data_IF_788465338386
#
_entry.id   IF_788465338386
#
_cell.length_a   1.000
_cell.length_b   1.000
_cell.length_c   1.000
_cell.angle_alpha   90.00
_cell.angle_beta   90.00
_cell.angle_gamma   90.00
#
_symmetry.space_group_name_H-M   'P 1'
#
loop_
_entity.id
_entity.type
_entity.pdbx_description
1 polymer ?
#
# COMPACT_ATOMS: atom_id res chain seq x y z
N UNK A 1 21.09 33.04 -15.90
CA UNK A 1 22.05 31.80 -14.96
C UNK A 1 20.66 30.83 -14.65
N UNK A 2 21.08 29.62 -14.83
CA UNK A 2 20.05 28.74 -13.79
C UNK A 2 20.49 28.85 -12.61
N UNK A 3 19.51 28.79 -11.82
CA UNK A 3 18.57 28.39 -10.27
C UNK A 3 18.88 27.15 -10.28
N UNK A 4 20.14 26.74 -10.19
CA UNK A 4 20.13 25.67 -9.64
C UNK A 4 19.90 24.86 -8.11
N UNK A 5 19.32 25.74 -7.18
CA UNK A 5 19.17 25.59 -6.29
C UNK A 5 17.54 27.05 -5.68
N UNK A 6 17.01 27.19 -6.88
CA UNK A 6 15.45 27.49 -6.44
C UNK A 6 14.51 26.47 -5.26
N UNK A 7 15.11 26.54 -4.36
CA UNK A 7 13.93 25.64 -3.16
C UNK A 7 12.25 26.59 -3.09
N UNK A 8 11.14 25.54 -3.27
CA UNK A 8 10.24 26.32 -3.41
C UNK A 8 9.39 25.57 -2.35
N UNK A 9 8.27 26.47 -1.89
CA UNK A 9 7.08 26.13 -0.72
C UNK A 9 6.55 25.06 -1.28
N UNK A 10 6.29 23.51 -0.09
CA UNK A 10 5.48 22.42 -0.79
C UNK A 10 4.08 22.31 0.90
N UNK A 11 3.40 22.05 0.04
CA UNK A 11 2.37 21.46 0.67
C UNK A 11 1.64 19.97 0.67
N UNK A 12 1.70 19.71 2.26
CA UNK A 12 1.22 17.86 1.83
C UNK A 12 -0.32 17.89 2.15
N UNK A 13 -0.95 17.19 1.28
CA UNK A 13 -2.62 17.45 1.19
C UNK A 13 -2.71 16.00 1.96
N UNK A 14 -3.46 16.35 3.50
CA UNK A 14 -3.45 15.23 4.10
C UNK A 14 -4.81 15.02 4.45
N UNK A 15 -5.99 15.79 4.04
CA UNK A 15 -7.39 16.11 4.58
C UNK A 15 -8.37 14.69 4.25
N UNK A 16 -7.51 13.55 3.15
CA UNK A 16 -8.22 12.18 2.81
C UNK A 16 -8.39 11.28 4.23
N UNK A 17 -9.81 10.81 3.40
CA UNK A 17 -10.16 9.97 4.72
C UNK A 17 -9.86 8.65 3.85
N UNK A 18 -9.64 7.63 4.71
CA UNK A 18 -9.08 6.09 4.32
C UNK A 18 -11.09 5.41 4.27
N UNK A 19 -11.41 5.77 3.57
CA UNK A 19 -12.91 4.85 4.30
C UNK A 19 -12.86 3.19 3.96
N UNK A 20 -11.64 2.75 2.75
CA UNK A 20 -11.40 1.32 3.14
C UNK A 20 -10.48 1.05 3.75
N UNK A 21 -9.93 1.58 4.59
CA UNK A 21 -9.03 1.51 5.68
C UNK A 21 -9.43 1.72 7.18
N UNK A 22 -10.83 1.44 7.71
CA UNK A 22 -11.16 1.98 8.90
C UNK A 22 -11.52 3.28 8.74
N UNK A 23 -11.50 4.20 8.43
CA UNK A 23 -12.02 5.55 8.29
C UNK A 23 -11.08 6.22 8.98
N UNK A 24 -9.31 5.59 9.16
CA UNK A 24 -8.87 6.86 9.44
C UNK A 24 -8.26 7.73 8.20
N UNK A 25 -7.30 8.31 8.96
CA UNK A 25 -6.81 9.79 8.18
C UNK A 25 -5.60 8.92 7.50
N UNK A 26 -5.55 9.22 6.00
CA UNK A 26 -4.63 8.37 5.30
C UNK A 26 -3.24 8.59 5.52
N UNK A 27 -2.87 10.00 5.70
CA UNK A 27 -1.51 10.45 6.21
C UNK A 27 -1.14 9.54 7.92
N UNK A 28 -2.13 8.86 8.39
CA UNK A 28 -1.79 8.74 9.87
C UNK A 28 -1.70 6.77 9.66
N UNK A 29 -2.36 6.69 8.65
CA UNK A 29 -1.91 5.06 8.37
C UNK A 29 -0.67 4.76 8.41
N UNK A 30 -0.46 4.00 9.19
CA UNK A 30 0.74 3.72 9.20
C UNK A 30 1.22 2.05 8.52
N UNK A 31 2.52 2.51 7.49
CA UNK A 31 3.22 1.44 6.78
C UNK A 31 4.76 1.37 7.43
N UNK A 32 4.54 0.29 8.18
CA UNK A 32 5.50 -0.60 8.90
C UNK A 32 4.65 0.31 10.23
N UNK A 33 6.39 0.70 10.83
CA UNK A 33 6.37 1.59 12.17
C UNK A 33 5.93 3.20 11.99
N UNK A 34 5.78 3.62 10.91
CA UNK A 34 6.06 4.65 10.50
C UNK A 34 4.41 5.28 10.28
N UNK A 35 3.88 6.24 9.97
CA UNK A 35 2.67 6.85 9.32
C UNK A 35 3.17 7.39 7.91
N UNK A 36 2.68 7.13 6.86
CA UNK A 36 2.44 7.28 5.44
C UNK A 36 3.17 8.86 5.15
N UNK A 37 2.61 9.48 5.85
CA UNK A 37 2.79 11.38 5.41
C UNK A 37 4.22 11.75 6.16
N UNK A 38 4.95 10.26 6.81
CA UNK A 38 6.48 10.56 7.14
C UNK A 38 7.18 9.85 5.82
N UNK A 39 6.58 9.38 5.33
CA UNK A 39 7.50 9.05 3.84
C UNK A 39 7.74 9.92 3.10
N UNK A 40 6.32 10.84 2.78
CA UNK A 40 6.64 11.86 1.90
C UNK A 40 7.47 12.98 2.43
N UNK A 41 7.63 13.11 3.62
CA UNK A 41 7.93 14.53 4.48
C UNK A 41 9.25 14.12 4.47
N UNK A 42 9.86 13.15 4.36
CA UNK A 42 11.23 12.84 4.13
C UNK A 42 12.06 12.80 2.85
N UNK A 43 11.06 12.67 1.90
CA UNK A 43 11.52 12.69 0.12
C UNK A 43 11.65 14.26 -0.06
N UNK A 44 10.84 15.00 0.38
CA UNK A 44 10.95 16.44 0.28
C UNK A 44 12.14 17.38 1.22
N UNK A 45 12.34 16.68 2.48
CA UNK A 45 13.15 17.12 3.73
C UNK A 45 14.95 17.58 2.83
N UNK A 46 14.96 19.06 2.84
CA UNK A 46 16.66 19.61 2.66
C UNK A 46 16.06 19.96 0.69
N UNK A 47 14.67 19.57 0.33
CA UNK A 47 14.38 19.85 -0.96
C UNK A 47 13.21 20.71 -1.27
N UNK A 48 12.50 20.88 -0.79
CA UNK A 48 11.45 22.22 -0.56
C UNK A 48 11.52 22.74 0.30
N UNK A 49 11.34 23.87 0.82
CA UNK A 49 11.09 24.77 2.05
C UNK A 49 10.33 25.92 1.98
N UNK A 50 9.71 26.84 2.54
CA UNK A 50 8.42 26.28 3.54
C UNK A 50 7.62 25.10 3.18
N UNK A 51 7.17 23.76 4.71
CA UNK A 51 6.76 22.82 3.98
C UNK A 51 5.74 23.22 5.19
N UNK A 52 4.32 23.03 4.50
CA UNK A 52 2.88 23.22 5.57
C UNK A 52 1.99 21.78 5.31
N UNK A 53 1.05 21.67 6.02
CA UNK A 53 0.10 20.22 5.79
C UNK A 53 -1.00 21.01 6.14
N UNK A 54 -2.19 20.36 4.65
CA UNK A 54 -2.87 20.39 4.68
C UNK A 54 -3.99 19.57 5.43
N UNK A 55 -4.44 19.72 6.31
CA UNK A 55 -5.49 19.20 7.32
C UNK A 55 -6.93 19.65 7.77
N UNK A 56 -8.17 18.62 7.86
CA UNK A 56 -9.41 19.51 8.35
C UNK A 56 -9.60 18.14 9.21
N UNK A 57 -8.90 17.17 10.29
CA UNK A 57 -9.06 16.50 11.22
C UNK A 57 -7.81 16.56 12.22
N UNK A 58 -8.07 15.82 13.06
CA UNK A 58 -7.24 15.45 14.39
C UNK A 58 -5.65 16.09 14.23
N UNK A 59 -5.79 17.07 14.02
CA UNK A 59 -5.10 18.40 14.08
C UNK A 59 -3.88 18.39 15.19
N UNK A 60 -3.82 17.62 16.70
CA UNK A 60 -3.06 17.11 17.59
C UNK A 60 -1.88 16.78 17.41
N UNK A 61 -2.50 15.37 16.11
CA UNK A 61 -1.54 14.16 15.76
C UNK A 61 -0.54 14.83 14.72
N UNK A 62 -1.06 15.93 13.88
CA UNK A 62 -0.48 16.20 12.84
C UNK A 62 0.48 17.81 13.09
N UNK A 63 -0.15 17.97 14.38
CA UNK A 63 0.96 19.27 15.31
C UNK A 63 2.49 18.83 15.67
N UNK A 64 2.40 17.26 16.19
CA UNK A 64 3.38 16.46 16.35
C UNK A 64 4.56 16.22 15.10
N UNK A 65 4.14 16.55 13.74
CA UNK A 65 4.86 16.68 12.58
C UNK A 65 5.87 17.73 12.39
N UNK A 66 5.59 19.08 13.48
CA UNK A 66 6.34 20.25 13.61
C UNK A 66 6.27 21.12 12.33
N UNK A 67 5.11 20.88 11.31
CA UNK A 67 4.65 21.50 10.57
C UNK A 67 4.14 22.61 10.32
N UNK A 68 3.89 23.43 9.52
CA UNK A 68 2.39 24.72 9.74
C UNK A 68 1.34 23.37 9.31
N UNK A 69 0.17 23.76 9.65
CA UNK A 69 -0.87 23.36 9.34
C UNK A 69 -1.93 24.70 8.87
N UNK A 70 -2.50 24.26 7.25
CA UNK A 70 -3.62 24.63 6.60
C UNK A 70 -4.75 24.32 6.64
N UNK A 71 -6.00 24.92 7.30
CA UNK A 71 -7.22 24.52 6.82
C UNK A 71 -7.88 24.62 5.42
N UNK A 72 -8.97 23.81 5.22
CA UNK A 72 -9.71 24.19 4.01
C UNK A 72 -10.16 25.48 4.15
N UNK A 73 -10.12 26.28 3.10
CA UNK A 73 -10.49 27.69 2.95
C UNK A 73 -12.21 27.71 2.83
N UNK A 74 -12.74 27.10 2.35
CA UNK A 74 -13.69 26.34 2.01
C UNK A 74 -14.60 25.43 2.42
N UNK A 75 -16.00 25.46 3.14
CA UNK A 75 -16.39 24.31 3.95
C UNK A 75 -16.82 23.26 3.05
N UNK A 76 -17.00 22.07 3.30
CA UNK A 76 -17.76 21.06 2.72
C UNK A 76 -16.65 20.13 1.80
N UNK A 77 -17.54 18.84 1.44
CA UNK A 77 -16.22 18.15 0.88
C UNK A 77 -16.07 18.19 -0.31
N UNK A 78 -15.35 18.99 -0.86
CA UNK A 78 -15.52 19.43 -1.75
C UNK A 78 -13.72 19.05 -2.80
N UNK A 79 -13.42 18.03 -2.27
CA UNK A 79 -12.58 17.11 -3.34
C UNK A 79 -11.12 18.10 -2.92
N UNK A 80 -10.20 17.07 -3.70
CA UNK A 80 -8.72 17.80 -3.01
C UNK A 80 -7.95 19.26 -3.82
N UNK A 81 -9.09 19.82 -4.91
CA UNK A 81 -9.06 21.06 -5.14
C UNK A 81 -9.46 22.10 -3.99
N UNK A 82 -10.12 21.88 -3.08
CA UNK A 82 -9.87 22.99 -1.59
C UNK A 82 -8.41 23.22 -1.32
N UNK A 83 -7.93 21.61 -0.99
CA UNK A 83 -6.31 22.12 -0.35
C UNK A 83 -5.71 22.50 -1.12
N UNK A 84 -5.66 22.21 -2.23
CA UNK A 84 -4.74 22.69 -3.13
C UNK A 84 -5.33 24.46 -3.21
N UNK A 85 -6.46 24.95 -3.36
CA UNK A 85 -6.68 26.46 -3.14
C UNK A 85 -6.28 26.87 -1.96
N UNK A 86 -6.11 26.14 -0.45
CA UNK A 86 -5.14 26.57 0.83
C UNK A 86 -4.01 26.88 0.38
N UNK A 87 -3.21 25.38 -0.46
CA UNK A 87 -1.69 26.22 -1.07
C UNK A 87 -1.76 27.03 -1.51
N UNK A 88 -2.29 27.21 -2.61
CA UNK A 88 -2.31 28.46 -3.56
C UNK A 88 -2.27 29.78 -2.38
N UNK A 89 -3.15 29.86 -1.36
CA UNK A 89 -3.62 31.29 -0.89
C UNK A 89 -2.39 31.56 0.26
N UNK A 90 -1.69 30.24 0.56
CA UNK A 90 -1.14 29.76 1.74
C UNK A 90 0.45 30.48 0.92
N UNK A 91 0.78 30.05 -0.48
CA UNK A 91 1.68 30.22 -0.83
C UNK A 91 1.47 31.92 -1.59
N UNK A 92 0.98 32.45 -1.57
CA UNK A 92 0.67 33.86 -1.98
C UNK A 92 0.46 34.74 -0.92
N UNK A 93 0.65 33.96 0.22
CA UNK A 93 0.92 35.35 1.39
C UNK A 93 2.08 35.30 2.08
N UNK A 94 3.05 34.16 2.26
CA UNK A 94 4.36 34.15 1.70
C UNK A 94 5.27 34.59 0.51
N UNK A 95 4.25 35.44 -0.32
CA UNK A 95 4.88 36.39 -1.28
C UNK A 95 5.86 35.04 -2.12
N UNK A 96 5.30 33.59 -2.41
CA UNK A 96 5.87 32.86 -3.79
C UNK A 96 5.32 32.46 -4.99
N UNK A 97 5.39 32.51 -6.01
CA UNK A 97 5.07 32.77 -7.15
C UNK A 97 4.81 30.97 -7.32
N UNK A 98 5.02 30.51 -6.84
CA UNK A 98 5.14 28.91 -7.11
C UNK A 98 4.74 28.17 -5.69
N UNK A 99 3.98 27.04 -5.69
CA UNK A 99 3.93 25.81 -4.86
C UNK A 99 3.58 24.73 -5.55
N UNK A 100 4.53 23.71 -4.75
CA UNK A 100 4.15 22.08 -4.56
C UNK A 100 3.12 21.61 -3.92
N UNK A 101 2.64 20.87 -4.55
CA UNK A 101 1.52 19.89 -3.98
C UNK A 101 2.03 18.48 -3.63
N UNK A 102 1.61 17.55 -2.66
CA UNK A 102 1.92 16.36 -3.18
C UNK A 102 0.82 15.33 -2.22
N UNK A 103 0.48 14.48 -2.55
CA UNK A 103 -0.55 13.67 -1.35
C UNK A 103 0.48 13.04 -0.36
N UNK A 104 -0.26 12.96 0.66
CA UNK A 104 0.17 12.47 2.22
C UNK A 104 0.39 10.61 1.89
N UNK A 105 -0.29 10.11 0.70
CA UNK A 105 -0.68 8.73 0.50
C UNK A 105 0.39 8.10 -0.56
N UNK A 106 1.78 8.59 -0.89
CA UNK A 106 2.35 8.13 -2.31
C UNK A 106 3.85 8.33 -1.59
N UNK A 107 4.29 7.12 -0.73
CA UNK A 107 5.45 7.03 0.08
C UNK A 107 6.40 6.66 -0.84
N UNK A 108 6.36 6.29 -1.93
CA UNK A 108 7.34 6.04 -3.42
C UNK A 108 7.74 6.69 -4.25
N UNK A 109 7.45 8.59 -3.66
CA UNK A 109 7.85 9.31 -5.04
C UNK A 109 9.47 9.78 -5.18
N UNK A 110 9.98 9.67 -6.48
CA UNK A 110 11.43 9.65 -6.85
C UNK A 110 12.19 10.53 -6.50
N UNK A 111 13.32 10.34 -5.93
CA UNK A 111 14.31 10.89 -5.77
C UNK A 111 14.35 12.63 -6.53
N UNK A 112 14.19 12.81 -7.76
CA UNK A 112 14.38 13.46 -8.52
C UNK A 112 13.04 14.63 -9.08
N UNK A 113 11.79 14.04 -8.04
CA UNK A 113 11.01 14.54 -8.49
C UNK A 113 11.01 16.38 -8.50
N UNK A 114 11.61 17.09 -7.65
CA UNK A 114 11.27 18.09 -7.16
C UNK A 114 12.11 18.74 -8.34
N UNK A 115 13.27 18.66 -8.70
CA UNK A 115 14.53 18.94 -9.72
C UNK A 115 13.80 18.73 -10.94
N UNK A 116 13.19 17.81 -11.49
CA UNK A 116 12.51 17.32 -12.52
C UNK A 116 11.08 18.61 -13.08
N UNK A 117 10.45 18.15 -11.82
CA UNK A 117 9.18 19.37 -12.01
C UNK A 117 10.12 21.02 -12.08
N UNK A 118 10.75 21.40 -11.32
CA UNK A 118 11.24 22.43 -11.56
C UNK A 118 12.59 22.83 -13.18
N UNK A 119 12.70 21.61 -13.88
CA UNK A 119 13.50 21.65 -15.04
C UNK A 119 12.30 22.01 -15.83
N UNK A 120 11.23 21.42 -15.70
CA UNK A 120 9.58 21.49 -17.07
C UNK A 120 9.37 22.85 -16.36
N UNK A 121 9.49 23.51 -15.47
CA UNK A 121 8.83 24.97 -14.96
C UNK A 121 10.00 26.10 -15.32
N UNK A 122 11.30 25.65 -15.69
CA UNK A 122 12.05 26.68 -16.33
C UNK A 122 12.04 26.77 -17.82
N UNK A 123 11.76 25.81 -18.41
CA UNK A 123 12.40 25.16 -19.95
C UNK A 123 10.50 25.61 -20.64
N UNK A 124 9.71 26.39 -19.90
CA UNK A 124 8.45 27.00 -20.14
C UNK A 124 7.71 27.14 -19.22
N UNK A 125 8.49 29.18 -19.69
CA UNK A 125 8.11 30.45 -18.70
C UNK A 125 6.70 30.72 -18.77
N UNK A 126 5.81 30.18 -19.87
CA UNK A 126 4.20 30.44 -19.97
C UNK A 126 3.31 29.38 -19.58
N UNK A 127 3.51 28.68 -18.61
CA UNK A 127 2.73 27.82 -17.65
C UNK A 127 2.37 28.13 -16.66
N UNK A 128 1.14 27.76 -16.66
CA UNK A 128 0.76 28.16 -14.81
C UNK A 128 0.80 26.82 -14.26
N UNK A 129 1.23 25.82 -14.74
CA UNK A 129 0.83 24.03 -14.06
C UNK A 129 2.27 23.53 -14.80
N UNK A 130 2.75 22.69 -13.81
CA UNK A 130 3.82 21.68 -14.30
C UNK A 130 2.87 20.68 -13.16
N UNK A 131 2.92 19.23 -13.93
CA UNK A 131 2.07 18.08 -13.18
C UNK A 131 3.07 16.82 -14.12
N UNK A 132 3.83 15.89 -12.75
CA UNK A 132 4.31 14.63 -13.01
C UNK A 132 2.91 14.00 -13.78
N UNK A 133 3.73 13.18 -14.69
CA UNK A 133 2.87 12.12 -15.40
C UNK A 133 3.73 10.51 -15.10
N UNK A 134 2.67 9.51 -15.07
CA UNK A 134 3.54 8.06 -14.96
C UNK A 134 2.67 7.28 -15.27
N UNK A 135 3.01 5.67 -16.64
CA UNK A 135 2.38 5.51 -17.17
C UNK A 135 1.01 5.46 -17.97
N UNK A 136 1.29 6.65 -18.56
CA UNK A 136 -0.06 7.40 -19.10
C UNK A 136 -0.76 8.06 -18.29
N UNK A 137 -0.51 8.05 -17.24
CA UNK A 137 -1.53 8.80 -16.47
C UNK A 137 -1.21 10.10 -15.83
N UNK A 138 -2.09 11.03 -15.76
CA UNK A 138 -1.37 12.43 -14.83
C UNK A 138 -1.71 12.30 -13.79
N UNK A 139 -0.97 12.53 -12.77
CA UNK A 139 -1.08 12.69 -11.41
C UNK A 139 -1.62 13.80 -10.96
N UNK A 140 -2.29 14.78 -11.25
CA UNK A 140 -2.52 16.50 -11.16
C UNK A 140 -2.43 17.05 -9.39
N UNK A 141 -2.61 16.44 -8.33
CA UNK A 141 -2.17 16.63 -6.98
C UNK A 141 -0.69 16.40 -6.96
N UNK A 142 0.52 16.07 -7.04
CA UNK A 142 1.94 15.82 -7.49
C UNK A 142 2.31 16.61 -8.63
N UNK A 143 2.32 18.08 -8.19
CA UNK A 143 2.36 19.46 -9.52
C UNK A 143 2.69 20.42 -8.47
N UNK A 144 3.19 21.24 -9.50
CA UNK A 144 3.81 22.83 -9.57
C UNK A 144 2.72 23.64 -9.82
N UNK A 145 2.32 24.60 -8.47
CA UNK A 145 1.26 25.43 -9.13
C UNK A 145 2.24 26.99 -9.07
N UNK A 146 1.40 27.50 -10.13
CA UNK A 146 1.32 29.23 -9.98
C UNK A 146 0.49 29.41 -9.09
N UNK A 147 1.05 30.52 -8.16
CA UNK A 147 0.05 31.03 -7.28
C UNK A 147 -0.79 31.85 -7.26
N UNK A 148 -1.39 32.48 -8.75
CA UNK A 148 -2.03 33.31 -9.26
C UNK A 148 -3.07 32.62 -9.84
N UNK A 149 -3.42 31.38 -9.80
CA UNK A 149 -4.25 30.26 -10.39
C UNK A 149 -5.20 30.58 -8.89
N UNK A 150 -4.61 31.10 -8.02
CA UNK A 150 -5.84 30.80 -6.69
C UNK A 150 -7.38 31.76 -7.01
N UNK A 151 -7.27 32.34 -7.44
CA UNK A 151 -8.27 33.51 -7.80
C UNK A 151 -9.54 32.46 -8.91
N UNK A 152 -8.64 32.03 -10.03
CA UNK A 152 -9.31 30.97 -11.26
C UNK A 152 -9.86 29.68 -10.35
N UNK A 153 -9.33 29.20 -10.02
CA UNK A 153 -9.66 27.77 -8.84
C UNK A 153 -10.25 28.13 -8.10
N UNK A 154 -10.84 29.08 -7.38
CA UNK A 154 -11.73 29.24 -6.02
C UNK A 154 -12.95 29.99 -6.84
N UNK A 155 -13.47 30.69 -8.53
CA UNK A 155 -14.16 30.38 -8.80
C UNK A 155 -14.89 29.65 -9.47
N UNK A 156 -13.67 28.69 -10.07
CA UNK A 156 -14.71 27.42 -10.39
C UNK A 156 -15.08 26.35 -9.58
N UNK A 157 -14.90 26.00 -8.49
CA UNK A 157 -15.01 25.42 -7.23
C UNK A 157 -16.16 26.22 -6.74
N UNK A 158 -16.28 27.23 -6.84
CA UNK A 158 -18.18 28.42 -6.43
C UNK A 158 -18.76 27.68 -7.82
N UNK A 159 -18.43 27.12 -8.81
CA UNK A 159 -19.19 27.38 -10.03
C UNK A 159 -19.52 25.81 -10.28
N UNK A 160 -19.06 24.74 -9.21
CA UNK A 160 -19.49 23.42 -8.82
C UNK A 160 -18.17 22.88 -9.53
N UNK A 161 -17.08 22.87 -10.13
CA UNK A 161 -16.51 22.06 -10.32
C UNK A 161 -15.57 21.48 -9.49
N UNK A 162 -15.54 20.21 -9.34
CA UNK A 162 -15.07 19.00 -8.10
C UNK A 162 -13.85 18.37 -8.92
N UNK A 163 -13.72 17.89 -10.19
CA UNK A 163 -12.58 16.92 -10.36
C UNK A 163 -11.43 18.00 -11.05
N UNK A 164 -10.39 17.60 -10.56
CA UNK A 164 -8.87 18.18 -10.71
C UNK A 164 -8.59 18.30 -11.72
N UNK A 165 -9.28 16.96 -12.79
CA UNK A 165 -8.43 16.81 -14.63
C UNK A 165 -9.52 18.41 -15.09
N UNK A 166 -10.85 18.14 -14.65
CA UNK A 166 -11.71 19.27 -15.24
C UNK A 166 -11.32 20.58 -15.07
N UNK A 167 -10.54 20.97 -13.99
CA UNK A 167 -10.39 21.65 -13.84
C UNK A 167 -8.51 22.36 -14.48
N UNK A 168 -7.86 21.44 -14.16
CA UNK A 168 -6.49 21.58 -14.69
C UNK A 168 -6.47 21.78 -16.26
N UNK A 169 -7.00 21.28 -16.98
CA UNK A 169 -7.82 21.10 -18.66
C UNK A 169 -7.75 22.50 -19.10
N UNK A 170 -8.22 23.74 -18.12
CA UNK A 170 -8.28 24.52 -18.60
C UNK A 170 -6.72 25.85 -18.18
N UNK A 171 -5.91 24.92 -17.75
CA UNK A 171 -4.11 25.88 -17.08
C UNK A 171 -3.61 25.81 -18.67
N UNK A 172 -2.45 26.40 -18.61
CA UNK A 172 -1.16 26.25 -19.63
C UNK A 172 -0.92 24.94 -18.85
N UNK A 173 -0.32 24.12 -19.12
CA UNK A 173 0.13 22.67 -18.38
C UNK A 173 1.43 22.08 -18.98
N UNK A 174 2.71 22.42 -18.52
CA UNK A 174 3.81 21.86 -18.15
C UNK A 174 3.62 20.02 -18.18
N UNK A 175 4.37 18.87 -18.42
CA UNK A 175 3.98 17.58 -18.12
C UNK A 175 5.56 17.32 -18.30
N UNK A 176 5.67 16.68 -16.97
CA UNK A 176 7.27 15.28 -17.02
C UNK A 176 6.68 14.36 -16.84
N UNK A 177 7.16 13.56 -17.34
CA UNK A 177 6.63 11.96 -17.56
C UNK A 177 7.47 10.89 -16.53
N UNK A 178 7.31 10.40 -15.92
CA UNK A 178 8.63 9.62 -15.56
C UNK A 178 8.89 8.59 -15.77
N UNK A 179 7.57 7.70 -16.16
CA UNK A 179 8.62 6.27 -17.16
C UNK A 179 9.66 6.14 -17.87
N UNK A 180 10.19 7.83 -18.13
CA UNK A 180 11.44 7.76 -18.93
C UNK A 180 12.28 8.12 -18.14
N UNK A 181 12.31 8.22 -16.84
CA UNK A 181 13.74 8.92 -15.93
C UNK A 181 13.38 7.95 -14.76
N UNK A 182 12.21 7.56 -14.10
CA UNK A 182 12.34 6.43 -12.87
C UNK A 182 12.04 4.88 -13.69
N UNK A 183 13.09 4.14 -13.52
CA UNK A 183 12.95 2.55 -14.14
C UNK A 183 12.89 1.45 -13.11
N UNK A 184 11.77 2.25 -11.89
CA UNK A 184 10.99 0.99 -10.87
C UNK A 184 10.29 0.10 -11.56
N UNK A 185 9.78 -1.10 -11.15
CA UNK A 185 8.67 -2.19 -11.71
C UNK A 185 7.34 -1.26 -11.80
N UNK A 186 7.05 -0.86 -10.24
CA UNK A 186 6.01 -0.04 -9.90
C UNK A 186 6.00 1.37 -10.50
N UNK A 187 4.70 1.51 -10.67
CA UNK A 187 4.47 3.43 -10.40
C UNK A 187 4.89 3.93 -9.05
N UNK A 188 5.87 4.79 -9.08
CA UNK A 188 6.44 5.31 -7.71
C UNK A 188 5.34 6.48 -7.24
N UNK A 189 3.78 6.48 -8.13
CA UNK A 189 2.79 7.87 -7.76
C UNK A 189 2.11 6.85 -7.11
N UNK A 190 1.80 5.89 -6.64
CA UNK A 190 0.44 4.13 -6.53
C UNK A 190 0.33 5.15 -5.10
N UNK A 191 -1.26 5.67 -4.72
CA UNK A 191 -1.56 5.98 -3.79
C UNK A 191 -1.83 4.66 -2.77
N UNK A 192 -1.48 4.36 -1.62
CA UNK A 192 -2.27 3.64 -1.18
C UNK A 192 -3.49 3.78 0.02
N UNK A 193 -4.63 3.15 -0.86
CA UNK A 193 -5.98 3.23 -0.39
C UNK A 193 -6.90 1.74 -0.18
N UNK A 194 -5.89 0.05 0.17
CA UNK A 194 -6.26 -0.58 0.73
C UNK A 194 -5.30 -1.44 1.66
N UNK A 195 -5.47 -2.31 2.17
CA UNK A 195 -4.96 -2.83 3.27
C UNK A 195 -3.74 -3.80 1.63
N UNK A 196 -4.24 -4.18 0.49
CA UNK A 196 -3.89 -5.00 -0.45
C UNK A 196 -2.42 -4.14 -1.02
N UNK A 197 -2.89 -2.56 -0.97
CA UNK A 197 -1.84 -1.41 -1.38
C UNK A 197 -0.43 -1.61 -0.52
N UNK A 198 -0.74 -1.67 0.89
CA UNK A 198 -0.03 -2.16 2.17
C UNK A 198 1.18 -2.95 1.86
N UNK A 199 0.52 -4.24 1.56
CA UNK A 199 1.04 -5.67 1.59
C UNK A 199 2.42 -5.08 0.10
N UNK A 200 1.95 -4.81 -0.58
CA UNK A 200 2.17 -4.38 -1.93
C UNK A 200 3.68 -3.45 -1.77
N UNK A 201 3.10 -2.22 -0.75
CA UNK A 201 3.96 -1.49 -0.46
C UNK A 201 5.17 -2.15 0.49
N UNK A 202 5.17 -3.30 1.49
CA UNK A 202 6.10 -3.84 2.13
C UNK A 202 6.61 -5.16 1.18
N UNK A 203 6.28 -4.94 0.45
CA UNK A 203 7.01 -6.34 -0.46
C UNK A 203 7.70 -4.73 -1.65
N UNK A 204 7.59 -3.77 -1.61
CA UNK A 204 8.63 -2.85 -2.65
C UNK A 204 9.80 -2.37 -1.69
N UNK A 205 9.56 -2.23 -0.52
CA UNK A 205 10.43 -1.64 0.73
C UNK A 205 11.67 -3.14 0.97
N UNK A 206 11.11 -4.15 0.23
CA UNK A 206 11.67 -5.58 0.48
C UNK A 206 11.58 -5.88 2.01
N UNK A 207 10.57 -5.50 2.60
CA UNK A 207 10.01 -5.96 4.03
C UNK A 207 9.35 -7.03 3.75
N UNK A 208 8.41 -7.55 2.89
CA UNK A 208 8.01 -8.83 2.88
C UNK A 208 8.08 -9.55 1.65
N UNK A 209 8.46 -10.90 1.49
CA UNK A 209 8.56 -11.89 0.41
C UNK A 209 7.17 -11.38 -0.49
N UNK A 210 7.09 -11.95 -1.67
CA UNK A 210 6.07 -12.60 -2.51
C UNK A 210 5.08 -13.39 -1.43
N UNK A 211 3.74 -12.90 -1.41
CA UNK A 211 2.55 -13.55 -1.04
C UNK A 211 1.36 -14.32 -2.16
N UNK A 212 1.12 -15.89 -1.51
CA UNK A 212 -0.28 -16.09 -2.56
C UNK A 212 -0.87 -16.78 -1.53
N UNK A 213 -2.65 -17.13 -1.48
CA UNK A 213 -3.15 -17.68 -1.16
C UNK A 213 -3.67 -19.12 -1.54
N UNK A 214 -3.75 -19.99 -0.87
CA UNK A 214 -4.81 -21.16 -1.23
C UNK A 214 -6.20 -20.92 -0.89
N UNK A 215 -6.99 -21.49 -1.93
CA UNK A 215 -8.42 -21.31 -2.02
C UNK A 215 -9.34 -22.42 -2.33
N UNK A 216 -10.43 -22.39 -2.05
CA UNK A 216 -11.26 -24.22 -2.48
C UNK A 216 -11.89 -23.78 -1.10
N UNK A 217 -13.19 -25.00 -1.77
CA UNK A 217 -13.65 -25.80 -0.59
C UNK A 217 -13.42 -26.64 0.65
N UNK A 218 -13.87 -26.85 1.61
CA UNK A 218 -13.59 -27.59 2.83
C UNK A 218 -13.29 -28.61 2.36
N UNK A 219 -12.58 -29.83 2.91
CA UNK A 219 -12.25 -30.77 1.37
C UNK A 219 -11.42 -31.06 0.29
N UNK A 220 -11.06 -29.78 -0.46
CA UNK A 220 -10.66 -30.25 -1.51
C UNK A 220 -9.39 -30.20 -1.56
N UNK A 221 -8.37 -30.33 -0.40
CA UNK A 221 -7.23 -30.31 -0.21
C UNK A 221 -6.06 -29.33 -0.40
N UNK A 222 -6.54 -28.48 0.33
CA UNK A 222 -5.59 -27.46 0.92
C UNK A 222 -4.99 -27.45 1.31
N UNK A 223 -4.73 -27.77 2.31
CA UNK A 223 -3.46 -28.24 3.53
C UNK A 223 -2.79 -29.34 2.56
N UNK A 224 -3.24 -30.19 2.33
CA UNK A 224 -2.35 -30.92 1.33
C UNK A 224 -1.05 -30.42 0.59
N UNK A 225 -2.19 -29.68 -0.54
CA UNK A 225 -1.42 -29.28 -1.31
C UNK A 225 -0.14 -28.16 -0.64
N UNK A 226 -0.39 -27.85 0.31
CA UNK A 226 0.34 -26.55 1.45
C UNK A 226 1.33 -26.86 1.42
N UNK A 227 1.21 -28.05 2.53
CA UNK A 227 2.18 -29.12 2.10
C UNK A 227 3.19 -29.77 1.76
N UNK A 228 2.92 -30.11 0.32
CA UNK A 228 3.77 -30.59 -0.64
C UNK A 228 4.41 -29.49 -1.40
N UNK A 229 3.75 -28.37 -0.86
CA UNK A 229 4.37 -27.23 -1.54
C UNK A 229 5.65 -26.75 -0.75
N UNK A 230 5.41 -26.46 0.41
CA UNK A 230 6.42 -26.71 1.06
C UNK A 230 7.64 -27.39 1.17
N UNK A 231 7.08 -28.78 1.92
CA UNK A 231 8.35 -29.64 0.99
C UNK A 231 9.26 -29.17 -0.33
N UNK A 232 8.25 -29.07 -1.45
CA UNK A 232 9.06 -29.29 -2.52
C UNK A 232 10.11 -27.68 -2.75
N UNK A 233 9.44 -26.49 -2.43
CA UNK A 233 10.11 -25.52 -2.24
C UNK A 233 11.31 -25.48 -1.46
N UNK A 234 11.22 -26.40 0.39
CA UNK A 234 12.31 -26.33 0.99
C UNK A 234 13.45 -27.33 0.57
N UNK A 235 12.81 -28.30 -0.14
CA UNK A 235 14.05 -29.30 -1.19
C UNK A 235 14.73 -28.46 -2.27
N UNK A 236 13.89 -27.39 -3.08
CA UNK A 236 14.86 -26.22 -3.85
C UNK A 236 15.54 -25.31 -2.80
N UNK A 237 15.46 -24.92 -1.65
CA UNK A 237 16.53 -24.11 -1.00
C UNK A 237 15.40 -22.90 -0.61
N UNK A 238 14.12 -23.02 -1.19
CA UNK A 238 13.37 -21.85 -0.82
C UNK A 238 13.00 -21.91 0.28
N UNK A 239 12.79 -20.96 1.42
CA UNK A 239 12.44 -20.72 2.89
C UNK A 239 10.96 -20.24 2.44
N UNK A 240 9.91 -20.76 2.98
CA UNK A 240 8.65 -20.87 2.85
C UNK A 240 7.96 -20.62 4.48
N UNK A 241 7.47 -19.09 4.10
CA UNK A 241 6.69 -18.49 5.43
C UNK A 241 5.15 -19.17 5.07
N UNK A 242 4.86 -19.75 6.89
CA UNK A 242 3.09 -19.94 6.58
C UNK A 242 1.83 -19.28 7.34
N UNK A 243 0.78 -18.97 6.80
CA UNK A 243 -0.31 -18.04 7.54
C UNK A 243 -1.20 -19.35 7.03
N UNK A 244 -1.87 -19.27 8.55
CA UNK A 244 -2.80 -21.03 8.82
C UNK A 244 -3.98 -19.55 9.76
N UNK A 245 -4.90 -19.90 9.02
CA UNK A 245 -6.39 -19.02 9.38
C UNK A 245 -6.92 -20.22 9.83
N UNK A 246 -6.76 -20.77 11.15
CA UNK A 246 -8.37 -22.11 11.44
C UNK A 246 -9.27 -21.25 12.37
N UNK A 247 -10.38 -22.05 12.07
CA UNK A 247 -12.10 -21.57 11.73
C UNK A 247 -12.49 -21.64 13.24
N UNK A 248 -11.66 -22.12 14.45
CA UNK A 248 -12.21 -22.21 16.07
C UNK A 248 -10.97 -22.39 16.73
N UNK A 249 -11.58 -21.99 18.35
CA UNK A 249 -10.42 -21.36 18.96
C UNK A 249 -9.45 -22.77 18.91
N UNK A 250 -8.43 -22.73 18.95
CA UNK A 250 -7.15 -23.49 18.97
C UNK A 250 -6.45 -23.04 19.95
N UNK A 251 -5.53 -24.13 20.65
CA UNK A 251 -4.28 -23.90 21.70
C UNK A 251 -2.92 -24.58 21.00
N UNK A 252 -1.85 -23.87 21.33
CA UNK A 252 -0.69 -24.66 20.64
C UNK A 252 0.27 -24.96 21.44
N UNK A 253 -0.46 -24.80 22.81
CA UNK A 253 0.38 -25.39 24.33
C UNK A 253 -0.80 -26.20 24.78
N UNK A 254 -0.91 -27.14 25.73
CA UNK A 254 -1.30 -27.88 26.82
C UNK A 254 -1.87 -27.75 28.16
N UNK A 255 -3.16 -27.50 28.17
CA UNK A 255 -3.15 -27.75 29.48
C UNK A 255 -2.66 -28.64 30.62
N UNK A 256 -2.44 -27.59 32.06
CA UNK A 256 -1.21 -28.38 32.70
C UNK A 256 0.17 -27.86 32.90
N UNK A 257 0.62 -27.66 31.21
CA UNK A 257 1.78 -27.36 31.12
C UNK A 257 2.12 -26.10 31.39
N UNK A 258 3.51 -25.82 31.84
CA UNK A 258 4.19 -24.21 32.42
C UNK A 258 3.60 -23.58 31.22
N UNK A 259 3.87 -23.70 29.86
CA UNK A 259 3.79 -22.40 29.54
C UNK A 259 2.23 -22.08 29.33
N UNK A 260 1.24 -22.63 29.36
CA UNK A 260 -0.09 -23.05 28.85
C UNK A 260 -0.97 -22.13 30.94
N UNK A 261 -0.02 -22.30 32.08
CA UNK A 261 -0.48 -21.89 33.13
C UNK A 261 -0.04 -20.46 32.88
N UNK A 262 1.26 -20.36 32.41
CA UNK A 262 1.89 -18.44 32.09
C UNK A 262 1.16 -18.18 31.81
N UNK A 263 0.24 -18.59 30.29
CA UNK A 263 -0.55 -17.72 29.49
C UNK A 263 -2.11 -17.51 30.32
N UNK A 264 -2.88 -18.41 31.19
CA UNK A 264 -3.72 -18.24 31.80
C UNK A 264 -3.56 -17.63 32.63
N UNK A 265 -2.74 -17.70 33.36
CA UNK A 265 -2.40 -17.07 34.59
C UNK A 265 -2.32 -14.86 33.76
N UNK A 266 -2.05 -15.15 32.81
CA UNK A 266 -2.08 -13.50 31.81
C UNK A 266 -0.94 -13.02 31.33
N UNK A 267 -0.36 -14.06 31.18
CA UNK A 267 0.95 -13.22 30.69
C UNK A 267 0.73 -13.04 29.37
N UNK A 268 1.26 -11.71 28.53
CA UNK A 268 0.55 -11.10 27.14
C UNK A 268 1.97 -9.67 27.08
N UNK A 269 2.71 -10.85 26.22
CA UNK A 269 2.97 -11.82 25.14
C UNK A 269 3.15 -12.70 26.16
N UNK A 270 3.57 -13.84 25.61
CA UNK A 270 3.82 -14.76 26.10
C UNK A 270 5.41 -15.54 25.07
N UNK A 271 6.28 -15.75 25.84
CA UNK A 271 7.50 -16.29 24.96
C UNK A 271 8.08 -17.89 25.51
N UNK A 272 7.62 -18.72 25.05
CA UNK A 272 8.28 -20.37 24.76
C UNK A 272 9.70 -20.21 24.31
N UNK A 273 10.95 -20.89 24.56
CA UNK A 273 12.44 -20.98 23.69
C UNK A 273 12.50 -21.96 24.48
N UNK A 274 13.79 -22.92 23.42
CA UNK A 274 14.40 -23.90 23.18
C UNK A 274 15.68 -23.67 22.50
N UNK A 275 16.61 -24.20 21.94
CA UNK A 275 17.95 -24.69 21.59
C UNK A 275 16.92 -24.83 19.91
N UNK A 276 15.98 -25.48 20.10
CA UNK A 276 15.51 -25.97 18.71
C UNK A 276 14.74 -24.64 17.77
N UNK A 277 14.01 -24.27 18.61
CA UNK A 277 12.69 -23.15 18.19
C UNK A 277 11.85 -22.21 19.83
N UNK A 278 11.52 -21.08 19.42
CA UNK A 278 11.03 -20.57 20.02
C UNK A 278 9.35 -20.52 19.50
N UNK A 279 8.45 -20.02 20.16
CA UNK A 279 6.78 -19.52 20.09
C UNK A 279 6.57 -18.37 20.69
N UNK A 280 5.74 -17.58 19.99
CA UNK A 280 5.39 -16.02 20.40
C UNK A 280 3.89 -16.42 20.85
N UNK A 281 3.40 -16.26 21.70
CA UNK A 281 1.98 -16.09 21.97
C UNK A 281 1.29 -15.14 22.44
N UNK A 282 0.13 -14.68 21.64
CA UNK A 282 -0.31 -13.54 21.85
C UNK A 282 -1.78 -13.48 22.09
N UNK A 283 -2.74 -13.35 23.28
CA UNK A 283 -3.84 -13.57 23.29
C UNK A 283 -4.67 -11.81 22.31
N UNK A 284 -5.60 -12.03 21.83
CA UNK A 284 -6.08 -11.06 21.38
C UNK A 284 -6.71 -9.95 22.30
N UNK A 285 -6.96 -9.03 22.10
CA UNK A 285 -7.41 -7.59 22.51
C UNK A 285 -9.22 -8.01 22.22
N UNK A 286 -10.12 -8.32 23.40
CA UNK A 286 -11.45 -8.37 23.32
C UNK A 286 -12.09 -9.14 22.55
N UNK A 287 -11.29 -10.48 22.19
CA UNK A 287 -11.43 -11.29 20.78
C UNK A 287 -11.96 -11.03 19.61
N UNK A 288 -10.94 -9.88 19.00
CA UNK A 288 -11.31 -8.79 17.67
C UNK A 288 -9.96 -9.87 17.07
N UNK A 289 -10.54 -10.22 16.20
CA UNK A 289 -9.52 -11.08 14.75
C UNK A 289 -9.08 -10.28 13.98
N UNK A 290 -7.65 -10.13 14.07
CA UNK A 290 -6.30 -9.97 13.58
C UNK A 290 -6.96 -9.80 11.96
N UNK A 291 -6.81 -9.01 11.10
CA UNK A 291 -6.56 -9.27 9.72
C UNK A 291 -5.35 -9.41 8.94
N UNK A 292 -5.65 -10.19 7.97
CA UNK A 292 -4.57 -10.48 7.25
C UNK A 292 -3.20 -9.67 7.28
N UNK A 293 -3.45 -8.25 6.94
CA UNK A 293 -2.74 -7.33 7.07
C UNK A 293 -2.04 -7.04 8.43
N UNK A 294 -2.76 -6.70 9.21
CA UNK A 294 -1.47 -7.01 10.75
C UNK A 294 -0.81 -8.36 11.11
N UNK A 295 -1.25 -9.46 10.95
CA UNK A 295 -0.64 -10.74 10.49
C UNK A 295 0.50 -10.54 10.04
N UNK A 296 0.20 -9.96 8.69
CA UNK A 296 2.10 -9.55 8.21
C UNK A 296 2.73 -8.59 8.19
N UNK A 297 2.43 -7.42 8.90
CA UNK A 297 3.15 -6.76 9.73
C UNK A 297 4.12 -7.24 10.75
N UNK A 298 3.27 -7.88 11.43
CA UNK A 298 4.30 -9.24 12.65
C UNK A 298 5.59 -9.89 11.86
N UNK A 299 5.16 -10.67 10.61
CA UNK A 299 6.14 -11.02 9.55
C UNK A 299 7.01 -9.65 9.38
N UNK A 300 7.09 -9.25 8.72
CA UNK A 300 7.82 -7.48 8.39
C UNK A 300 8.56 -7.02 9.62
N UNK A 301 7.86 -6.97 10.47
CA UNK A 301 8.23 -6.34 11.56
C UNK A 301 9.74 -7.01 12.57
N UNK A 302 9.33 -8.29 12.57
CA UNK A 302 10.73 -9.32 13.16
C UNK A 302 11.51 -9.85 12.21
N UNK A 303 12.91 -9.83 12.51
CA UNK A 303 13.54 -10.46 12.02
C UNK A 303 13.48 -12.11 12.02
N UNK A 304 12.31 -12.16 11.78
CA UNK A 304 12.10 -14.11 11.26
C UNK A 304 13.10 -14.13 10.35
N UNK A 305 13.80 -15.54 10.16
CA UNK A 305 14.89 -15.72 9.11
C UNK A 305 13.97 -15.12 7.60
N UNK A 306 14.67 -14.77 6.63
CA UNK A 306 14.37 -14.61 5.39
C UNK A 306 13.34 -15.31 5.02
N UNK A 307 12.51 -15.36 4.51
CA UNK A 307 11.29 -16.25 4.37
C UNK A 307 11.39 -16.14 2.75
N UNK A 308 11.17 -16.83 2.04
CA UNK A 308 11.27 -15.90 0.33
C UNK A 308 10.46 -16.43 0.03
N UNK A 309 9.17 -16.58 0.15
CA UNK A 309 7.49 -16.78 0.27
C UNK A 309 7.00 -17.25 0.98
N UNK A 310 5.49 -16.64 1.20
CA UNK A 310 4.51 -16.43 2.15
C UNK A 310 3.12 -17.94 1.59
N UNK A 311 2.98 -18.39 1.81
CA UNK A 311 1.81 -19.49 1.85
C UNK A 311 1.00 -19.11 2.71
N UNK A 312 -0.51 -18.26 2.14
CA UNK A 312 -1.56 -18.26 3.16
C UNK A 312 -3.20 -18.86 2.57
N UNK A 313 -2.82 -19.71 4.14
CA UNK A 313 -4.02 -21.01 3.89
C UNK A 313 -5.27 -20.51 5.05
N UNK A 314 -6.85 -20.32 4.04
CA UNK A 314 -7.72 -19.50 4.68
C UNK A 314 -7.77 -18.08 4.54
N UNK A 315 -8.41 -17.32 5.16
CA UNK A 315 -8.44 -15.82 4.49
C UNK A 315 -9.04 -15.66 3.28
N UNK A 316 -10.68 -16.41 3.24
CA UNK A 316 -11.11 -16.56 1.53
C UNK A 316 -11.35 -15.04 0.84
N UNK A 317 -11.74 -14.32 1.80
CA UNK A 317 -12.31 -13.59 1.49
C UNK A 317 -10.77 -12.11 1.05
N UNK A 318 -9.82 -12.54 1.56
CA UNK A 318 -8.52 -11.44 1.74
C UNK A 318 -7.90 -11.17 -0.11
N UNK A 319 -7.92 -10.01 -0.33
CA UNK A 319 -7.44 -9.64 -1.86
C UNK A 319 -6.15 -10.19 -2.01
N UNK A 320 -6.02 -11.09 -1.81
CA UNK A 320 -4.83 -11.51 -2.42
C UNK A 320 -4.89 -12.58 -3.47
N UNK A 321 -3.75 -12.80 -4.21
CA UNK A 321 -3.39 -13.70 -5.55
C UNK A 321 -3.50 -15.13 -4.87
N UNK A 322 -4.64 -15.91 -4.97
CA UNK A 322 -4.89 -16.93 -4.87
C UNK A 322 -4.74 -18.30 -6.09
N UNK A 323 -4.03 -19.70 -5.77
CA UNK A 323 -4.49 -20.50 -6.06
C UNK A 323 -5.86 -21.27 -5.99
N UNK A 324 -6.46 -21.80 -6.99
CA UNK A 324 -7.39 -22.71 -6.35
C UNK A 324 -7.58 -23.74 -6.58
N UNK A 325 -7.92 -24.52 -5.38
CA UNK A 325 -7.55 -26.06 -5.48
C UNK A 325 -9.39 -26.56 -5.18
N UNK A 326 -9.27 -26.94 -6.84
CA UNK A 326 -10.54 -27.51 -7.22
C UNK A 326 -10.78 -29.13 -7.07
N UNK A 327 -11.96 -29.84 -6.63
CA UNK A 327 -12.19 -31.47 -7.06
C UNK A 327 -13.80 -31.39 -7.35
N UNK A 328 -13.84 -31.87 -8.39
CA UNK A 328 -15.02 -31.90 -8.85
C UNK A 328 -16.17 -32.89 -7.70
N UNK A 329 -15.58 -34.29 -7.14
CA UNK A 329 -16.18 -34.47 -6.25
C UNK A 329 -16.94 -33.94 -4.97
N UNK A 330 -16.34 -32.91 -4.60
CA UNK A 330 -16.57 -32.20 -3.50
C UNK A 330 -18.18 -31.43 -3.74
N UNK A 331 -18.70 -31.61 -5.55
CA UNK A 331 -20.05 -31.23 -5.94
C UNK A 331 -19.97 -29.70 -5.79
N UNK A 332 -18.55 -28.72 -5.43
CA UNK A 332 -18.57 -27.22 -5.74
C UNK A 332 -18.52 -26.49 -6.67
N UNK A 333 -19.24 -25.11 -6.73
CA UNK A 333 -18.47 -24.45 -7.94
C UNK A 333 -17.16 -24.08 -8.19
N UNK A 334 -16.85 -23.60 -9.03
CA UNK A 334 -15.47 -22.64 -9.18
C UNK A 334 -15.39 -21.46 -8.72
N UNK A 335 -14.84 -20.88 -7.20
CA UNK A 335 -14.16 -19.77 -6.89
C UNK A 335 -13.96 -18.90 -7.67
N UNK A 336 -13.11 -18.87 -8.49
CA UNK A 336 -12.95 -18.40 -9.77
C UNK A 336 -13.51 -17.05 -10.33
N UNK A 337 -14.78 -17.53 -10.57
CA UNK A 337 -15.88 -17.14 -11.68
C UNK A 337 -16.48 -15.62 -10.16
N UNK A 338 -16.26 -15.70 -8.94
CA UNK A 338 -16.60 -14.89 -8.02
C UNK A 338 -15.35 -14.08 -7.69
N UNK A 339 -14.31 -14.14 -7.87
CA UNK A 339 -13.02 -13.98 -7.12
C UNK A 339 -12.17 -13.43 -8.41
N UNK A 340 -11.71 -12.64 -8.73
CA UNK A 340 -10.89 -11.77 -9.48
C UNK A 340 -9.28 -12.33 -9.32
N UNK A 341 -8.88 -12.53 -8.45
CA UNK A 341 -7.51 -12.44 -7.63
C UNK A 341 -6.97 -13.83 -7.91
N UNK A 342 -8.06 -15.36 -8.23
CA UNK A 342 -7.77 -16.18 -8.84
C UNK A 342 -6.83 -16.41 -9.94
N UNK A 343 -5.99 -16.65 -9.89
CA UNK A 343 -4.80 -16.59 -10.77
C UNK A 343 -4.93 -18.19 -11.80
N UNK A 344 -5.04 -18.79 -11.27
CA UNK A 344 -4.68 -20.46 -11.37
C UNK A 344 -5.74 -21.77 -11.02
N UNK A 345 -5.63 -23.12 -11.74
CA UNK A 345 -6.75 -23.62 -10.53
C UNK A 345 -6.02 -24.71 -10.61
N UNK A 346 -5.46 -25.22 -9.76
CA UNK A 346 -5.14 -26.83 -9.24
C UNK A 346 -6.16 -28.02 -9.05
N UNK A 347 -6.28 -28.83 -10.22
CA UNK A 347 -7.33 -29.77 -10.10
C UNK A 347 -6.96 -31.16 -10.24
N UNK A 348 -7.44 -32.41 -9.75
CA UNK A 348 -7.66 -33.56 -10.11
C UNK A 348 -7.99 -34.53 -11.33
N UNK A 349 -8.52 -33.30 -12.18
CA UNK A 349 -9.06 -33.99 -13.66
C UNK A 349 -8.45 -32.39 -14.35
N UNK A 350 -8.94 -32.64 -15.89
CA UNK A 350 -8.18 -31.61 -16.85
C UNK A 350 -9.88 -30.73 -16.99
N UNK A 351 -9.60 -29.63 -16.70
CA UNK A 351 -10.49 -28.63 -16.91
C UNK A 351 -10.01 -27.75 -18.20
N UNK A 352 -11.57 -27.10 -18.58
CA UNK A 352 -12.05 -26.14 -19.29
C UNK A 352 -12.26 -25.11 -18.55
N UNK A 353 -10.91 -23.91 -18.74
CA UNK A 353 -11.23 -23.07 -18.28
C UNK A 353 -10.39 -21.72 -19.08
N UNK A 354 -10.93 -20.18 -18.78
CA UNK A 354 -10.42 -19.12 -18.86
C UNK A 354 -9.05 -19.02 -18.71
N UNK A 355 -8.70 -19.54 -17.26
CA UNK A 355 -7.50 -19.17 -16.60
C UNK A 355 -5.96 -20.50 -16.63
N UNK A 356 -5.35 -20.49 -16.20
CA UNK A 356 -4.74 -21.68 -16.50
C UNK A 356 -5.20 -22.80 -15.35
N UNK A 357 -5.14 -23.85 -15.76
CA UNK A 357 -5.43 -25.19 -15.30
C UNK A 357 -4.17 -26.10 -14.98
N UNK A 358 -3.46 -26.44 -13.60
CA UNK A 358 -2.53 -27.31 -13.88
C UNK A 358 -3.00 -28.83 -12.88
N UNK A 359 -2.47 -29.60 -13.04
CA UNK A 359 -2.90 -30.93 -12.06
C UNK A 359 -2.15 -31.21 -11.27
N UNK A 360 -3.17 -30.93 -10.25
CA UNK A 360 -2.91 -31.23 -8.77
C UNK A 360 -2.33 -31.84 -7.84
N UNK A 361 -1.74 -32.98 -8.81
CA UNK A 361 -0.51 -33.86 -8.64
C UNK A 361 0.74 -33.93 -8.83
N UNK A 362 1.11 -32.97 -10.36
CA UNK A 362 2.05 -32.52 -10.32
C UNK A 362 2.67 -31.04 -9.66
N UNK A 363 3.38 -31.45 -8.80
CA UNK A 363 3.84 -30.24 -7.64
C UNK A 363 4.81 -29.64 -8.42
N UNK A 364 5.63 -30.14 -8.81
CA UNK A 364 6.53 -29.28 -9.53
C UNK A 364 6.51 -28.38 -10.38
N UNK A 365 5.20 -28.55 -11.68
CA UNK A 365 4.82 -27.57 -12.03
C UNK A 365 3.86 -26.56 -12.15
N UNK A 366 3.21 -26.68 -10.66
CA UNK A 366 3.01 -25.71 -9.62
C UNK A 366 3.35 -24.88 -9.39
N UNK A 367 4.81 -25.43 -8.48
CA UNK A 367 6.39 -24.63 -8.31
C UNK A 367 6.15 -23.74 -8.86
N UNK A 368 6.48 -24.48 -10.48
CA UNK A 368 7.45 -24.02 -11.54
C UNK A 368 6.83 -22.34 -11.89
N UNK A 369 5.60 -22.85 -12.15
CA UNK A 369 4.55 -21.34 -12.24
C UNK A 369 4.02 -20.40 -11.16
N UNK A 370 4.51 -20.52 -9.75
CA UNK A 370 4.71 -20.07 -8.68
C UNK A 370 5.97 -19.28 -8.73
N UNK A 371 7.13 -19.82 -8.91
CA UNK A 371 8.38 -19.66 -8.86
C UNK A 371 8.39 -18.43 -9.51
N UNK A 372 8.30 -18.03 -11.11
CA UNK A 372 7.97 -17.61 -12.58
C UNK A 372 6.74 -16.46 -11.78
N UNK A 373 5.91 -16.59 -11.94
CA UNK A 373 5.10 -16.12 -11.41
C UNK A 373 4.97 -14.33 -10.10
N UNK A 374 5.55 -15.23 -9.19
CA UNK A 374 5.89 -14.27 -8.10
C UNK A 374 7.06 -13.52 -8.15
N UNK A 375 8.08 -14.68 -8.98
CA UNK A 375 9.56 -13.93 -8.85
C UNK A 375 10.03 -14.48 -7.83
N UNK A 376 10.38 -15.74 -7.02
CA UNK A 376 10.96 -16.16 -6.25
C UNK A 376 12.10 -16.79 -6.23
N UNK A 377 13.02 -15.57 -5.53
CA UNK A 377 14.52 -15.68 -5.73
C UNK A 377 15.34 -17.08 -4.93
#
# INVERSE_FOLDING_TARGET
MKNINEIIPCVILAGGKGRRMGGKEKGLINLLDRPLISYVLEKVSGKAAPIALNINTNFEKFKNFGYEILEDPLKGHLGPLVGILASLNWAKNIKQKWVLTLPCDTPFLPQNLIESLLKAKNENPDVDLVVAKSRGFNHPVIALWKTDNNLILKKAIEEGIRKIDIFTSQLKTAHVNFDEIDKSKSDPFTNLNSPKDLIIAMQILGKLPPIFGLAGWSGSGKTTLCTKLIENFTKIGINVGTLKHAHHKFDIDKPGKDSYNLRKAGARPMIISSKERFALIQENDNEEEKSLFEMLEIFAKSPLNKCDVIIVEGYKNENIPKLEVFRREIGKTFLHKDDTNIFAIASDEKLNTDIPSLDLNNISSITDLLIKKFEIA
#
